data_IF_171907159239
#
_entry.id   IF_171907159239
#
_cell.length_a   1.000
_cell.length_b   1.000
_cell.length_c   1.000
_cell.angle_alpha   90.00
_cell.angle_beta   90.00
_cell.angle_gamma   90.00
#
_symmetry.space_group_name_H-M   'P 1'
#
loop_
_entity.id
_entity.type
_entity.pdbx_description
1 polymer ?
2 non-polymer ?
3 non-polymer ?
4 non-polymer ?
5 water ?
#
# COMPACT_ATOMS: atom_id res chain seq x y z
N UNK A 1 20.87 -16.08 9.94
CA UNK A 1 21.48 -14.80 10.26
C UNK A 1 20.67 -14.04 11.30
N UNK A 2 21.22 -12.96 11.86
CA UNK A 2 20.57 -12.31 12.99
C UNK A 2 19.35 -11.49 12.56
N UNK A 3 18.42 -11.37 13.51
CA UNK A 3 17.22 -10.56 13.35
C UNK A 3 17.35 -9.34 14.26
N UNK A 4 16.90 -8.20 13.76
CA UNK A 4 16.63 -7.04 14.61
C UNK A 4 15.30 -6.47 14.22
N UNK A 5 14.60 -5.90 15.21
CA UNK A 5 13.37 -5.14 14.95
C UNK A 5 13.52 -3.85 15.75
N UNK A 6 13.55 -2.72 15.04
CA UNK A 6 13.66 -1.40 15.67
C UNK A 6 12.32 -0.71 15.53
N UNK A 7 11.72 -0.33 16.66
CA UNK A 7 10.35 0.20 16.68
C UNK A 7 10.41 1.68 16.99
N UNK A 8 9.96 2.50 16.04
CA UNK A 8 9.94 3.95 16.16
C UNK A 8 8.53 4.50 16.39
N UNK A 9 7.54 3.63 16.55
CA UNK A 9 6.15 4.01 16.75
C UNK A 9 5.78 3.78 18.21
N UNK A 10 5.34 4.85 18.91
CA UNK A 10 4.87 4.69 20.26
C UNK A 10 3.69 3.73 20.34
N UNK A 11 3.49 3.18 21.54
CA UNK A 11 2.47 2.14 21.70
C UNK A 11 1.09 2.67 21.32
N UNK A 12 0.89 3.97 21.51
CA UNK A 12 -0.34 4.71 21.28
C UNK A 12 -0.41 5.38 19.92
N UNK A 13 0.63 5.26 19.09
CA UNK A 13 0.69 6.03 17.85
C UNK A 13 -0.51 5.73 16.94
N UNK A 14 -0.81 4.46 16.73
CA UNK A 14 -1.92 4.12 15.87
C UNK A 14 -3.24 4.70 16.35
N UNK A 15 -3.51 4.60 17.65
CA UNK A 15 -4.78 5.08 18.17
C UNK A 15 -4.89 6.60 17.99
N UNK A 16 -3.83 7.34 18.32
CA UNK A 16 -3.90 8.79 18.15
C UNK A 16 -4.04 9.17 16.69
N UNK A 17 -3.34 8.46 15.80
CA UNK A 17 -3.49 8.69 14.36
C UNK A 17 -4.93 8.49 13.93
N UNK A 18 -5.56 7.41 14.41
CA UNK A 18 -6.96 7.15 14.06
C UNK A 18 -7.86 8.27 14.57
N UNK A 19 -7.66 8.69 15.84
CA UNK A 19 -8.48 9.75 16.40
C UNK A 19 -8.43 11.00 15.52
N UNK A 20 -7.23 11.39 15.09
CA UNK A 20 -7.18 12.65 14.33
C UNK A 20 -7.65 12.48 12.90
N UNK A 21 -7.41 11.33 12.27
CA UNK A 21 -7.91 11.10 10.92
C UNK A 21 -9.43 11.12 10.88
N UNK A 22 -10.07 10.49 11.87
CA UNK A 22 -11.53 10.45 11.92
C UNK A 22 -12.09 11.83 12.29
N UNK A 23 -11.49 12.47 13.28
CA UNK A 23 -11.98 13.79 13.70
C UNK A 23 -11.95 14.78 12.53
N UNK A 24 -10.89 14.74 11.73
CA UNK A 24 -10.76 15.64 10.60
C UNK A 24 -11.61 15.19 9.40
N UNK A 25 -11.57 13.90 9.08
CA UNK A 25 -12.18 13.44 7.84
C UNK A 25 -13.70 13.53 7.85
N UNK A 26 -14.32 13.28 9.01
CA UNK A 26 -15.78 13.34 9.12
C UNK A 26 -16.31 14.79 9.15
N UNK A 27 -15.44 15.79 9.12
CA UNK A 27 -15.85 17.18 9.06
C UNK A 27 -15.46 17.85 7.75
N UNK A 28 -15.00 17.08 6.77
CA UNK A 28 -14.71 17.59 5.45
C UNK A 28 -15.97 17.53 4.59
N UNK A 29 -15.95 18.22 3.46
CA UNK A 29 -17.03 18.14 2.48
C UNK A 29 -16.41 17.85 1.13
N UNK A 30 -16.59 16.64 0.58
CA UNK A 30 -17.33 15.57 1.24
C UNK A 30 -16.52 14.98 2.38
N UNK A 31 -17.14 14.12 3.18
CA UNK A 31 -16.39 13.41 4.21
C UNK A 31 -15.43 12.43 3.56
N UNK A 32 -14.29 12.21 4.21
CA UNK A 32 -13.33 11.24 3.68
C UNK A 32 -12.53 10.62 4.83
N UNK A 33 -11.99 9.44 4.57
CA UNK A 33 -11.19 8.71 5.53
C UNK A 33 -9.99 8.11 4.80
N UNK A 34 -8.80 8.14 5.40
CA UNK A 34 -7.64 7.53 4.78
C UNK A 34 -7.79 6.02 4.73
N UNK A 35 -7.32 5.36 3.67
CA UNK A 35 -7.53 3.91 3.55
C UNK A 35 -6.65 3.06 4.44
N UNK A 36 -5.70 3.64 5.18
CA UNK A 36 -4.83 2.85 6.06
C UNK A 36 -5.63 2.09 7.11
N UNK A 37 -6.82 2.56 7.44
CA UNK A 37 -7.57 1.96 8.54
C UNK A 37 -8.37 0.73 8.13
N UNK A 38 -8.38 0.38 6.84
CA UNK A 38 -9.00 -0.88 6.43
C UNK A 38 -8.33 -2.10 7.04
N UNK A 39 -7.07 -2.00 7.47
CA UNK A 39 -6.23 -3.18 7.59
C UNK A 39 -6.06 -3.65 9.03
N UNK A 40 -7.16 -3.76 9.78
CA UNK A 40 -7.12 -4.51 11.04
C UNK A 40 -7.07 -5.99 10.70
N UNK A 41 -7.23 -6.86 11.70
CA UNK A 41 -7.12 -8.29 11.43
C UNK A 41 -8.19 -8.75 10.44
N UNK A 42 -9.43 -8.33 10.65
CA UNK A 42 -10.52 -8.68 9.74
C UNK A 42 -10.26 -8.13 8.34
N UNK A 43 -9.92 -6.84 8.26
CA UNK A 43 -9.66 -6.22 6.97
C UNK A 43 -8.53 -6.89 6.20
N UNK A 44 -7.46 -7.29 6.90
CA UNK A 44 -6.33 -7.92 6.23
C UNK A 44 -6.71 -9.27 5.63
N UNK A 45 -7.50 -10.07 6.34
CA UNK A 45 -7.96 -11.33 5.77
C UNK A 45 -8.92 -11.06 4.60
N UNK A 46 -9.72 -10.00 4.67
CA UNK A 46 -10.55 -9.66 3.52
C UNK A 46 -9.70 -9.23 2.34
N UNK A 47 -8.65 -8.43 2.58
CA UNK A 47 -7.77 -8.06 1.49
C UNK A 47 -7.14 -9.31 0.86
N UNK A 48 -6.66 -10.23 1.69
CA UNK A 48 -6.09 -11.48 1.16
C UNK A 48 -7.08 -12.18 0.23
N UNK A 49 -8.35 -12.20 0.61
CA UNK A 49 -9.38 -12.80 -0.24
C UNK A 49 -9.50 -12.04 -1.56
N UNK A 50 -9.45 -10.71 -1.48
CA UNK A 50 -9.55 -9.89 -2.69
C UNK A 50 -8.45 -10.25 -3.69
N UNK A 51 -7.22 -10.50 -3.20
CA UNK A 51 -6.11 -10.73 -4.12
C UNK A 51 -6.27 -12.02 -4.91
N UNK A 52 -7.21 -12.89 -4.52
CA UNK A 52 -7.50 -14.12 -5.23
C UNK A 52 -8.76 -14.02 -6.08
N UNK A 53 -9.45 -12.86 -6.10
CA UNK A 53 -10.64 -12.77 -6.94
C UNK A 53 -10.27 -12.61 -8.41
N UNK A 54 -10.99 -13.29 -9.31
CA UNK A 54 -10.70 -13.13 -10.73
C UNK A 54 -10.81 -11.69 -11.19
N UNK A 55 -11.73 -10.92 -10.61
CA UNK A 55 -11.93 -9.54 -10.99
C UNK A 55 -10.74 -8.66 -10.62
N UNK A 56 -10.01 -9.00 -9.55
CA UNK A 56 -8.92 -8.14 -9.05
C UNK A 56 -7.61 -8.60 -9.70
N UNK A 57 -7.41 -8.15 -10.95
CA UNK A 57 -6.25 -8.52 -11.76
C UNK A 57 -4.89 -8.01 -11.21
N UNK A 58 -4.81 -6.90 -10.45
CA UNK A 58 -3.46 -6.38 -10.14
C UNK A 58 -2.51 -7.36 -9.49
N UNK A 59 -2.98 -8.18 -8.55
CA UNK A 59 -2.08 -9.08 -7.83
C UNK A 59 -1.41 -10.07 -8.78
N UNK A 60 -2.21 -10.74 -9.60
CA UNK A 60 -1.65 -11.72 -10.54
C UNK A 60 -0.86 -11.04 -11.65
N UNK A 61 -1.32 -9.87 -12.14
CA UNK A 61 -0.58 -9.19 -13.18
C UNK A 61 0.83 -8.83 -12.72
N UNK A 62 0.95 -8.24 -11.54
CA UNK A 62 2.27 -7.92 -11.02
C UNK A 62 3.10 -9.17 -10.75
N UNK A 63 2.48 -10.25 -10.25
CA UNK A 63 3.21 -11.49 -10.01
C UNK A 63 3.75 -12.08 -11.32
N UNK A 64 2.95 -12.00 -12.40
CA UNK A 64 3.41 -12.47 -13.72
C UNK A 64 4.66 -11.72 -14.16
N UNK A 65 4.65 -10.38 -14.02
CA UNK A 65 5.84 -9.58 -14.36
C UNK A 65 7.01 -10.02 -13.50
N UNK A 66 6.79 -10.14 -12.18
CA UNK A 66 7.89 -10.48 -11.27
C UNK A 66 8.46 -11.87 -11.54
N UNK A 67 7.61 -12.84 -11.91
CA UNK A 67 8.15 -14.16 -12.21
C UNK A 67 9.05 -14.12 -13.43
N UNK A 68 8.70 -13.29 -14.41
CA UNK A 68 9.50 -13.16 -15.61
C UNK A 68 10.74 -12.28 -15.43
N UNK A 69 10.67 -11.23 -14.59
CA UNK A 69 11.66 -10.18 -14.60
C UNK A 69 12.50 -10.06 -13.32
N UNK A 70 12.21 -10.82 -12.26
CA UNK A 70 13.00 -10.67 -11.02
C UNK A 70 14.48 -10.92 -11.23
N UNK A 71 14.83 -11.88 -12.10
CA UNK A 71 16.26 -12.11 -12.36
C UNK A 71 16.91 -10.88 -12.98
N UNK A 72 16.21 -10.24 -13.92
CA UNK A 72 16.74 -9.04 -14.54
C UNK A 72 16.79 -7.90 -13.53
N UNK A 73 15.79 -7.79 -12.66
CA UNK A 73 15.85 -6.79 -11.60
C UNK A 73 17.13 -6.99 -10.79
N UNK A 74 17.40 -8.24 -10.37
CA UNK A 74 18.56 -8.50 -9.52
C UNK A 74 19.86 -8.12 -10.21
N UNK A 75 20.00 -8.47 -11.49
CA UNK A 75 21.23 -8.18 -12.21
C UNK A 75 21.35 -6.70 -12.57
N UNK A 76 20.24 -6.01 -12.84
CA UNK A 76 20.33 -4.59 -13.18
C UNK A 76 20.68 -3.73 -11.96
N UNK A 77 20.08 -4.03 -10.80
CA UNK A 77 20.32 -3.25 -9.58
C UNK A 77 21.55 -3.69 -8.80
N UNK A 78 21.98 -4.95 -8.94
CA UNK A 78 23.14 -5.50 -8.24
C UNK A 78 23.05 -5.31 -6.72
N UNK A 79 21.83 -5.26 -6.19
CA UNK A 79 21.65 -4.97 -4.77
C UNK A 79 22.07 -6.15 -3.90
N UNK A 80 22.60 -5.81 -2.74
CA UNK A 80 22.85 -6.76 -1.67
C UNK A 80 21.84 -6.67 -0.54
N UNK A 81 20.98 -5.66 -0.59
CA UNK A 81 20.00 -5.38 0.43
C UNK A 81 18.66 -5.13 -0.23
N UNK A 82 17.63 -5.81 0.25
CA UNK A 82 16.27 -5.59 -0.21
C UNK A 82 15.51 -4.84 0.89
N UNK A 83 15.04 -3.65 0.56
CA UNK A 83 14.23 -2.83 1.48
C UNK A 83 12.81 -2.90 0.97
N UNK A 84 11.90 -3.51 1.76
CA UNK A 84 10.50 -3.61 1.35
C UNK A 84 9.67 -2.57 2.10
N UNK A 85 9.02 -1.69 1.34
CA UNK A 85 8.06 -0.78 1.96
C UNK A 85 6.74 -1.58 2.02
N UNK A 86 6.57 -2.30 3.11
CA UNK A 86 5.55 -3.33 3.22
C UNK A 86 5.98 -4.35 4.25
N UNK A 87 5.12 -5.35 4.46
CA UNK A 87 5.23 -6.24 5.61
C UNK A 87 6.08 -7.48 5.37
N UNK A 88 6.50 -7.76 4.13
CA UNK A 88 7.34 -8.90 3.84
C UNK A 88 6.64 -10.24 3.83
N UNK A 89 5.31 -10.26 3.72
CA UNK A 89 4.57 -11.50 3.89
C UNK A 89 4.22 -12.20 2.58
N UNK A 90 4.48 -11.58 1.43
CA UNK A 90 3.95 -12.07 0.16
C UNK A 90 4.91 -13.04 -0.52
N UNK A 91 4.37 -13.77 -1.50
CA UNK A 91 5.22 -14.55 -2.39
C UNK A 91 6.13 -13.65 -3.20
N UNK A 92 5.70 -12.42 -3.51
CA UNK A 92 6.54 -11.52 -4.29
C UNK A 92 7.81 -11.14 -3.52
N UNK A 93 7.71 -10.99 -2.21
CA UNK A 93 8.92 -10.81 -1.40
C UNK A 93 9.93 -11.91 -1.65
N UNK A 94 9.46 -13.18 -1.65
CA UNK A 94 10.37 -14.30 -1.82
C UNK A 94 10.94 -14.32 -3.25
N UNK A 95 10.12 -13.98 -4.25
CA UNK A 95 10.61 -13.89 -5.63
C UNK A 95 11.84 -12.99 -5.70
N UNK A 96 11.77 -11.83 -5.05
CA UNK A 96 12.87 -10.88 -5.10
C UNK A 96 14.06 -11.35 -4.26
N UNK A 97 13.79 -11.87 -3.06
CA UNK A 97 14.87 -12.42 -2.25
C UNK A 97 15.55 -13.57 -2.99
N UNK A 98 14.74 -14.46 -3.59
CA UNK A 98 15.32 -15.58 -4.34
C UNK A 98 16.23 -15.09 -5.47
N UNK A 99 15.82 -14.02 -6.17
CA UNK A 99 16.61 -13.52 -7.28
C UNK A 99 17.96 -12.98 -6.81
N UNK A 100 17.96 -12.24 -5.70
CA UNK A 100 19.21 -11.75 -5.14
C UNK A 100 20.08 -12.90 -4.63
N UNK A 101 19.46 -13.90 -3.99
CA UNK A 101 20.21 -15.04 -3.47
C UNK A 101 20.83 -15.83 -4.60
N UNK A 102 20.13 -15.93 -5.74
CA UNK A 102 20.62 -16.72 -6.86
C UNK A 102 21.88 -16.11 -7.46
N UNK A 103 22.00 -14.77 -7.45
CA UNK A 103 23.23 -14.07 -7.80
C UNK A 103 24.31 -14.15 -6.73
N UNK A 104 24.01 -14.69 -5.56
CA UNK A 104 24.95 -14.68 -4.46
C UNK A 104 25.15 -13.34 -3.79
N UNK A 105 24.23 -12.40 -3.95
CA UNK A 105 24.45 -11.07 -3.39
C UNK A 105 23.55 -10.72 -2.21
N UNK A 106 22.60 -11.58 -1.85
CA UNK A 106 21.66 -11.28 -0.78
C UNK A 106 22.35 -11.28 0.58
N UNK A 107 22.50 -10.10 1.17
CA UNK A 107 23.09 -9.96 2.51
C UNK A 107 22.09 -9.54 3.57
N UNK A 108 21.08 -8.75 3.21
CA UNK A 108 20.26 -8.06 4.20
C UNK A 108 18.84 -7.88 3.65
N UNK A 109 17.84 -8.04 4.52
CA UNK A 109 16.44 -7.78 4.22
C UNK A 109 15.92 -6.78 5.24
N UNK A 110 15.31 -5.70 4.76
CA UNK A 110 14.79 -4.63 5.62
C UNK A 110 13.29 -4.43 5.34
N UNK A 111 12.40 -5.14 6.04
CA UNK A 111 10.98 -4.85 5.89
C UNK A 111 10.60 -3.64 6.74
N UNK A 112 9.84 -2.72 6.14
CA UNK A 112 9.53 -1.43 6.76
C UNK A 112 8.01 -1.29 6.76
N UNK A 113 7.39 -1.23 7.94
CA UNK A 113 5.93 -1.12 8.01
C UNK A 113 5.52 -0.64 9.39
N UNK A 114 4.20 -0.53 9.61
CA UNK A 114 3.70 0.13 10.81
C UNK A 114 3.26 -0.85 11.90
N UNK A 115 3.27 -2.15 11.64
CA UNK A 115 2.82 -3.15 12.60
C UNK A 115 4.01 -4.00 13.02
N UNK A 116 4.49 -3.75 14.25
CA UNK A 116 5.67 -4.45 14.74
C UNK A 116 5.44 -5.95 14.89
N UNK A 117 4.19 -6.35 15.13
CA UNK A 117 3.89 -7.76 15.32
C UNK A 117 3.96 -8.53 14.00
N UNK A 118 3.45 -7.92 12.93
CA UNK A 118 3.61 -8.50 11.60
C UNK A 118 5.09 -8.55 11.21
N UNK A 119 5.81 -7.45 11.50
CA UNK A 119 7.22 -7.40 11.12
C UNK A 119 8.01 -8.48 11.84
N UNK A 120 7.68 -8.70 13.11
CA UNK A 120 8.35 -9.73 13.90
C UNK A 120 8.14 -11.11 13.29
N UNK A 121 6.90 -11.44 12.91
CA UNK A 121 6.63 -12.74 12.31
C UNK A 121 7.38 -12.90 10.99
N UNK A 122 7.40 -11.85 10.18
CA UNK A 122 8.13 -11.90 8.92
C UNK A 122 9.61 -12.16 9.16
N UNK A 123 10.21 -11.44 10.13
CA UNK A 123 11.65 -11.58 10.36
C UNK A 123 11.99 -13.01 10.77
N UNK A 124 11.18 -13.60 11.65
CA UNK A 124 11.37 -14.98 12.05
C UNK A 124 11.26 -15.92 10.85
N UNK A 125 10.24 -15.72 10.00
CA UNK A 125 10.05 -16.58 8.84
C UNK A 125 11.20 -16.46 7.86
N UNK A 126 11.66 -15.22 7.58
CA UNK A 126 12.75 -15.06 6.64
C UNK A 126 14.04 -15.63 7.20
N UNK A 127 14.25 -15.45 8.51
CA UNK A 127 15.43 -16.02 9.16
C UNK A 127 15.45 -17.54 8.97
N UNK A 128 14.29 -18.19 9.08
CA UNK A 128 14.24 -19.63 8.85
C UNK A 128 14.49 -19.99 7.38
N UNK A 129 14.00 -19.17 6.45
CA UNK A 129 14.03 -19.57 5.04
C UNK A 129 15.32 -19.18 4.34
N UNK A 130 16.07 -18.22 4.88
CA UNK A 130 17.24 -17.66 4.19
C UNK A 130 18.40 -17.58 5.16
N UNK A 131 19.27 -18.60 5.14
CA UNK A 131 20.45 -18.54 6.00
C UNK A 131 21.41 -17.49 5.46
N UNK A 132 22.24 -16.97 6.35
CA UNK A 132 23.21 -15.98 5.95
C UNK A 132 22.67 -14.60 5.65
N UNK A 133 21.37 -14.37 5.87
CA UNK A 133 20.74 -13.07 5.62
C UNK A 133 20.44 -12.42 6.96
N UNK A 134 20.88 -11.19 7.13
CA UNK A 134 20.49 -10.38 8.27
C UNK A 134 19.17 -9.69 7.99
N UNK A 135 18.23 -9.77 8.92
CA UNK A 135 16.92 -9.11 8.78
C UNK A 135 16.87 -7.94 9.75
N UNK A 136 16.70 -6.73 9.24
CA UNK A 136 16.58 -5.52 10.07
C UNK A 136 15.21 -4.92 9.81
N UNK A 137 14.21 -5.40 10.53
CA UNK A 137 12.86 -4.85 10.40
C UNK A 137 12.78 -3.48 11.05
N UNK A 138 12.05 -2.57 10.40
CA UNK A 138 11.89 -1.21 10.91
C UNK A 138 10.40 -0.93 11.00
N UNK A 139 9.93 -0.68 12.22
CA UNK A 139 8.55 -0.24 12.45
C UNK A 139 8.53 1.29 12.46
N UNK A 140 7.94 1.88 11.42
CA UNK A 140 7.92 3.33 11.27
C UNK A 140 6.98 3.69 10.14
N UNK A 141 6.79 5.00 9.95
CA UNK A 141 5.88 5.48 8.91
C UNK A 141 6.64 6.34 7.90
N UNK A 142 6.04 6.50 6.71
CA UNK A 142 6.66 7.25 5.62
C UNK A 142 6.94 8.70 6.00
N UNK A 143 6.11 9.26 6.87
CA UNK A 143 6.20 10.69 7.16
C UNK A 143 7.43 11.03 7.98
N UNK A 144 7.93 10.08 8.77
CA UNK A 144 8.85 10.41 9.84
C UNK A 144 10.13 9.58 9.78
N UNK A 145 10.08 8.36 9.22
CA UNK A 145 11.07 7.36 9.59
C UNK A 145 11.82 6.73 8.43
N UNK A 146 11.72 7.27 7.22
CA UNK A 146 12.49 6.71 6.12
C UNK A 146 13.98 6.80 6.40
N UNK A 147 14.41 7.83 7.13
CA UNK A 147 15.81 7.93 7.52
C UNK A 147 16.25 6.85 8.50
N UNK A 148 15.32 6.12 9.10
CA UNK A 148 15.65 5.04 10.02
C UNK A 148 15.93 3.71 9.31
N UNK A 149 15.79 3.67 7.99
CA UNK A 149 16.16 2.49 7.21
C UNK A 149 17.68 2.34 7.23
N UNK A 150 18.23 1.18 7.60
CA UNK A 150 19.69 1.04 7.69
C UNK A 150 20.39 1.46 6.39
N UNK A 151 21.56 2.09 6.55
CA UNK A 151 22.40 2.53 5.44
C UNK A 151 23.37 1.43 5.02
N UNK A 152 24.23 1.76 4.07
CA UNK A 152 25.30 0.88 3.68
C UNK A 152 24.88 -0.11 2.60
N UNK A 153 25.88 -0.63 1.90
CA UNK A 153 25.58 -1.60 0.86
C UNK A 153 24.85 -0.93 -0.29
N UNK A 154 24.25 -1.78 -1.13
CA UNK A 154 23.57 -1.32 -2.34
C UNK A 154 22.13 -1.77 -2.20
N UNK A 155 21.22 -0.83 -2.03
CA UNK A 155 19.85 -1.11 -1.60
C UNK A 155 18.84 -1.02 -2.75
N UNK A 156 18.03 -2.08 -2.87
CA UNK A 156 16.86 -2.09 -3.75
C UNK A 156 15.65 -1.86 -2.86
N UNK A 157 15.04 -0.69 -3.00
CA UNK A 157 13.79 -0.35 -2.34
C UNK A 157 12.64 -0.86 -3.19
N UNK A 158 11.61 -1.40 -2.55
CA UNK A 158 10.50 -2.04 -3.25
C UNK A 158 9.19 -1.52 -2.69
N UNK A 159 8.26 -1.11 -3.57
CA UNK A 159 6.95 -0.58 -3.17
C UNK A 159 5.98 -1.08 -4.23
N UNK A 160 5.37 -2.24 -3.98
CA UNK A 160 4.63 -2.97 -5.01
C UNK A 160 3.13 -2.76 -4.85
N UNK A 161 2.36 -3.40 -5.74
CA UNK A 161 0.91 -3.50 -5.60
C UNK A 161 0.13 -2.27 -5.98
N UNK A 162 0.80 -1.23 -6.50
CA UNK A 162 0.18 0.06 -6.80
C UNK A 162 -0.36 0.72 -5.53
N UNK A 163 0.22 0.38 -4.37
CA UNK A 163 -0.08 1.12 -3.15
C UNK A 163 0.22 2.60 -3.30
N UNK A 164 1.19 2.96 -4.14
CA UNK A 164 1.49 4.38 -4.35
C UNK A 164 0.28 5.12 -4.93
N UNK A 165 -0.61 4.43 -5.63
CA UNK A 165 -1.85 5.02 -6.12
C UNK A 165 -2.78 5.50 -5.02
N UNK A 166 -2.55 5.12 -3.77
CA UNK A 166 -3.39 5.62 -2.66
C UNK A 166 -3.05 7.08 -2.34
N UNK A 167 -1.95 7.61 -2.90
CA UNK A 167 -1.56 9.00 -2.70
C UNK A 167 -1.95 9.82 -3.92
N UNK A 168 -2.69 10.90 -3.69
CA UNK A 168 -3.02 11.82 -4.76
C UNK A 168 -1.74 12.52 -5.20
N UNK A 169 -1.75 13.21 -6.36
CA UNK A 169 -0.49 13.71 -6.93
C UNK A 169 0.38 14.53 -5.98
N UNK A 170 -0.20 15.43 -5.19
CA UNK A 170 0.58 16.22 -4.27
C UNK A 170 1.35 15.40 -3.24
N UNK A 171 0.63 14.66 -2.40
CA UNK A 171 1.32 13.77 -1.44
C UNK A 171 2.21 12.73 -2.13
N UNK A 172 1.84 12.27 -3.33
CA UNK A 172 2.66 11.27 -4.01
C UNK A 172 4.03 11.82 -4.40
N UNK A 173 4.06 13.05 -4.92
CA UNK A 173 5.33 13.70 -5.22
C UNK A 173 6.14 13.95 -3.95
N UNK A 174 5.47 14.36 -2.86
CA UNK A 174 6.19 14.56 -1.61
C UNK A 174 6.81 13.26 -1.12
N UNK A 175 6.07 12.15 -1.24
CA UNK A 175 6.60 10.87 -0.80
C UNK A 175 7.79 10.43 -1.64
N UNK A 176 7.67 10.54 -2.97
CA UNK A 176 8.79 10.12 -3.82
C UNK A 176 10.01 11.01 -3.59
N UNK A 177 9.79 12.31 -3.36
CA UNK A 177 10.91 13.19 -3.02
C UNK A 177 11.57 12.75 -1.71
N UNK A 178 10.78 12.44 -0.69
CA UNK A 178 11.35 11.99 0.58
C UNK A 178 12.10 10.67 0.42
N UNK A 179 11.52 9.73 -0.32
CA UNK A 179 12.19 8.44 -0.52
C UNK A 179 13.52 8.61 -1.26
N UNK A 180 13.52 9.36 -2.36
CA UNK A 180 14.76 9.57 -3.10
C UNK A 180 15.81 10.27 -2.25
N UNK A 181 15.37 11.10 -1.31
CA UNK A 181 16.29 11.79 -0.40
C UNK A 181 17.03 10.87 0.56
N UNK A 182 16.49 9.69 0.86
CA UNK A 182 17.22 8.75 1.71
C UNK A 182 17.98 7.71 0.90
N UNK A 183 17.91 7.79 -0.42
CA UNK A 183 18.48 6.79 -1.29
C UNK A 183 19.89 7.28 -1.63
N UNK A 184 20.85 6.35 -1.72
CA UNK A 184 22.21 6.74 -2.10
C UNK A 184 22.42 6.51 -3.59
N UNK A 185 23.37 7.20 -4.22
CA UNK A 185 23.69 6.87 -5.61
C UNK A 185 23.98 5.39 -5.73
N UNK A 186 23.41 4.76 -6.76
CA UNK A 186 23.50 3.33 -6.94
C UNK A 186 22.38 2.54 -6.32
N UNK A 187 21.61 3.14 -5.41
CA UNK A 187 20.39 2.51 -4.92
C UNK A 187 19.31 2.55 -5.99
N UNK A 188 18.36 1.62 -5.86
CA UNK A 188 17.29 1.45 -6.84
C UNK A 188 15.94 1.41 -6.14
N UNK A 189 14.90 1.72 -6.93
CA UNK A 189 13.52 1.60 -6.49
C UNK A 189 12.75 0.80 -7.53
N UNK A 190 12.04 -0.24 -7.07
CA UNK A 190 11.14 -1.02 -7.92
C UNK A 190 9.71 -0.65 -7.54
N UNK A 191 8.97 -0.02 -8.46
CA UNK A 191 7.67 0.58 -8.17
C UNK A 191 6.58 -0.07 -9.02
N UNK A 192 5.53 -0.59 -8.37
CA UNK A 192 4.39 -1.13 -9.09
C UNK A 192 3.29 -0.09 -9.23
N UNK A 193 2.78 0.04 -10.46
CA UNK A 193 1.70 0.99 -10.76
C UNK A 193 0.67 0.33 -11.65
N UNK A 194 -0.58 0.34 -11.21
CA UNK A 194 -1.69 -0.13 -12.03
C UNK A 194 -1.97 0.91 -13.11
N UNK A 195 -2.34 0.42 -14.30
CA UNK A 195 -2.40 1.26 -15.50
C UNK A 195 -3.84 1.57 -15.89
N UNK A 196 -4.03 2.80 -16.39
CA UNK A 196 -5.29 3.17 -17.02
C UNK A 196 -5.69 2.13 -18.04
N UNK A 197 -6.97 1.77 -18.02
CA UNK A 197 -7.52 0.74 -18.89
C UNK A 197 -9.03 0.98 -18.97
N UNK A 198 -9.72 0.02 -19.59
CA UNK A 198 -11.18 0.08 -19.70
C UNK A 198 -11.84 0.36 -18.35
N UNK A 199 -12.71 1.39 -18.32
CA UNK A 199 -13.34 1.81 -17.07
C UNK A 199 -14.15 0.69 -16.42
N UNK A 200 -14.84 -0.12 -17.22
CA UNK A 200 -15.67 -1.17 -16.64
C UNK A 200 -14.82 -2.22 -15.96
N UNK A 201 -13.68 -2.58 -16.55
CA UNK A 201 -12.78 -3.52 -15.91
C UNK A 201 -12.25 -2.96 -14.61
N UNK A 202 -11.99 -1.65 -14.58
CA UNK A 202 -11.49 -1.03 -13.36
C UNK A 202 -12.54 -1.06 -12.26
N UNK A 203 -13.78 -0.68 -12.58
CA UNK A 203 -14.82 -0.67 -11.56
C UNK A 203 -15.09 -2.07 -11.05
N UNK A 204 -15.08 -3.04 -11.95
CA UNK A 204 -15.35 -4.43 -11.58
C UNK A 204 -14.28 -4.96 -10.62
N UNK A 205 -13.01 -4.56 -10.82
CA UNK A 205 -11.93 -4.92 -9.91
C UNK A 205 -12.16 -4.38 -8.50
N UNK A 206 -12.97 -3.35 -8.33
CA UNK A 206 -13.22 -2.78 -7.01
C UNK A 206 -14.67 -2.99 -6.56
N UNK A 207 -15.39 -3.91 -7.20
CA UNK A 207 -16.72 -4.29 -6.75
C UNK A 207 -17.04 -5.67 -7.29
N UNK A 208 -16.34 -6.68 -6.75
CA UNK A 208 -16.57 -8.06 -7.11
C UNK A 208 -18.01 -8.45 -6.76
N UNK A 209 -18.61 -9.35 -7.55
CA UNK A 209 -20.04 -9.64 -7.37
C UNK A 209 -20.39 -10.24 -6.01
N UNK A 210 -19.52 -11.08 -5.44
CA UNK A 210 -19.74 -11.65 -4.12
C UNK A 210 -19.66 -10.67 -2.97
N UNK A 211 -19.23 -9.44 -3.22
CA UNK A 211 -19.22 -8.43 -2.18
C UNK A 211 -18.08 -8.52 -1.19
N UNK A 212 -16.94 -9.12 -1.59
CA UNK A 212 -15.77 -9.13 -0.70
C UNK A 212 -15.21 -7.73 -0.54
N UNK A 213 -15.06 -7.01 -1.65
CA UNK A 213 -14.57 -5.63 -1.55
C UNK A 213 -15.56 -4.77 -0.79
N UNK A 214 -16.86 -4.98 -1.04
CA UNK A 214 -17.88 -4.25 -0.30
C UNK A 214 -17.72 -4.47 1.20
N UNK A 215 -17.47 -5.72 1.60
CA UNK A 215 -17.28 -6.00 3.02
C UNK A 215 -16.02 -5.29 3.52
N UNK A 216 -14.96 -5.29 2.70
CA UNK A 216 -13.69 -4.68 3.08
C UNK A 216 -13.86 -3.19 3.32
N UNK A 217 -14.59 -2.53 2.43
CA UNK A 217 -14.87 -1.09 2.56
C UNK A 217 -15.69 -0.81 3.82
N UNK A 218 -16.80 -1.53 4.00
CA UNK A 218 -17.67 -1.24 5.13
C UNK A 218 -16.93 -1.47 6.43
N UNK A 219 -15.95 -2.37 6.42
CA UNK A 219 -15.24 -2.73 7.65
C UNK A 219 -14.56 -1.54 8.30
N UNK A 220 -14.24 -0.49 7.54
CA UNK A 220 -13.64 0.69 8.18
C UNK A 220 -14.63 1.29 9.17
N UNK A 221 -15.93 1.13 8.93
CA UNK A 221 -16.92 1.62 9.91
C UNK A 221 -16.91 0.76 11.16
N UNK A 222 -16.69 -0.55 11.01
CA UNK A 222 -16.59 -1.42 12.18
C UNK A 222 -15.38 -1.04 13.02
N UNK A 223 -14.25 -0.75 12.36
CA UNK A 223 -13.04 -0.34 13.07
C UNK A 223 -13.29 0.93 13.87
N UNK A 224 -13.94 1.91 13.24
CA UNK A 224 -14.21 3.16 13.94
C UNK A 224 -15.20 2.94 15.08
N UNK A 225 -16.27 2.16 14.85
CA UNK A 225 -17.19 1.82 15.92
C UNK A 225 -16.46 1.21 17.12
N UNK A 226 -15.63 0.20 16.85
CA UNK A 226 -14.96 -0.53 17.94
C UNK A 226 -13.89 0.33 18.61
N UNK A 227 -13.08 1.04 17.85
CA UNK A 227 -11.93 1.71 18.43
C UNK A 227 -12.24 3.08 19.01
N UNK A 228 -13.24 3.79 18.47
CA UNK A 228 -13.56 5.14 18.91
C UNK A 228 -14.97 5.23 19.46
N UNK A 229 -15.59 4.10 19.80
CA UNK A 229 -16.92 4.08 20.42
C UNK A 229 -17.92 4.84 19.56
N UNK A 230 -17.96 4.50 18.28
CA UNK A 230 -18.90 5.11 17.35
C UNK A 230 -20.11 4.20 17.16
N UNK A 231 -21.19 4.77 16.59
CA UNK A 231 -22.43 4.03 16.35
C UNK A 231 -22.87 4.10 14.89
N UNK A 232 -21.93 3.95 13.95
CA UNK A 232 -22.31 3.75 12.56
C UNK A 232 -23.23 2.53 12.44
N UNK A 233 -24.36 2.72 11.74
CA UNK A 233 -25.16 1.57 11.30
C UNK A 233 -24.48 0.99 10.06
N UNK A 234 -23.63 -0.02 10.27
CA UNK A 234 -22.71 -0.44 9.22
C UNK A 234 -23.48 -0.95 7.99
N UNK A 235 -24.64 -1.56 8.23
CA UNK A 235 -25.44 -2.12 7.14
C UNK A 235 -26.22 -1.05 6.38
N UNK A 236 -26.34 0.15 6.91
CA UNK A 236 -27.01 1.23 6.21
C UNK A 236 -26.09 1.98 5.28
N UNK A 237 -24.85 1.51 5.10
CA UNK A 237 -23.89 2.15 4.20
C UNK A 237 -23.58 1.20 3.05
N UNK A 238 -23.76 1.69 1.83
CA UNK A 238 -23.56 0.88 0.64
C UNK A 238 -22.20 1.13 0.04
N UNK A 239 -21.54 0.06 -0.39
CA UNK A 239 -20.27 0.16 -1.11
C UNK A 239 -20.51 0.67 -2.53
N UNK A 240 -19.79 1.73 -2.90
CA UNK A 240 -19.85 2.25 -4.27
C UNK A 240 -18.42 2.42 -4.79
N UNK A 241 -18.12 1.77 -5.90
CA UNK A 241 -16.85 1.99 -6.59
C UNK A 241 -17.11 2.86 -7.81
N UNK A 242 -16.34 3.94 -7.95
CA UNK A 242 -16.51 4.90 -9.04
C UNK A 242 -15.21 5.11 -9.80
N UNK A 243 -15.31 5.15 -11.13
CA UNK A 243 -14.20 5.58 -11.96
C UNK A 243 -14.28 7.09 -12.15
N UNK A 244 -13.26 7.80 -11.68
CA UNK A 244 -13.15 9.25 -11.88
C UNK A 244 -12.36 9.46 -13.17
N UNK A 245 -13.07 9.81 -14.25
CA UNK A 245 -12.44 9.89 -15.56
C UNK A 245 -11.49 11.07 -15.65
N UNK A 246 -11.78 12.15 -14.93
CA UNK A 246 -11.00 13.37 -15.04
C UNK A 246 -9.62 13.20 -14.40
N UNK A 247 -9.58 12.61 -13.21
CA UNK A 247 -8.34 12.39 -12.48
C UNK A 247 -7.74 11.01 -12.71
N UNK A 248 -8.37 10.18 -13.55
CA UNK A 248 -7.97 8.81 -13.83
C UNK A 248 -7.63 8.05 -12.54
N UNK A 249 -8.63 7.95 -11.67
CA UNK A 249 -8.48 7.20 -10.43
C UNK A 249 -9.78 6.47 -10.10
N UNK A 250 -9.64 5.26 -9.55
CA UNK A 250 -10.75 4.58 -8.91
C UNK A 250 -10.97 5.24 -7.55
N UNK A 251 -12.23 5.39 -7.17
CA UNK A 251 -12.61 5.85 -5.83
C UNK A 251 -13.53 4.82 -5.19
N UNK A 252 -13.29 4.52 -3.92
CA UNK A 252 -14.26 3.77 -3.14
C UNK A 252 -14.99 4.71 -2.20
N UNK A 253 -16.32 4.64 -2.23
CA UNK A 253 -17.19 5.45 -1.39
C UNK A 253 -18.09 4.56 -0.55
N UNK A 254 -18.58 5.12 0.55
CA UNK A 254 -19.63 4.50 1.34
C UNK A 254 -20.84 5.44 1.31
N UNK A 255 -22.00 4.92 0.90
CA UNK A 255 -23.17 5.73 0.63
C UNK A 255 -24.24 5.47 1.68
N UNK A 256 -24.72 6.55 2.31
CA UNK A 256 -25.73 6.45 3.35
C UNK A 256 -27.07 6.08 2.74
N UNK A 257 -27.70 5.02 3.25
CA UNK A 257 -29.06 4.66 2.87
C UNK A 257 -30.00 5.35 3.83
N UNK A 258 -30.53 6.49 3.42
CA UNK A 258 -31.30 7.30 4.34
C UNK A 258 -30.41 8.12 5.24
N UNK A 259 -30.99 9.20 5.77
CA UNK A 259 -30.26 10.08 6.66
C UNK A 259 -29.66 9.30 7.83
N UNK A 260 -28.46 9.71 8.27
CA UNK A 260 -27.79 9.06 9.40
C UNK A 260 -27.17 10.10 10.33
N UNK A 261 -27.26 9.85 11.63
CA UNK A 261 -26.60 10.66 12.63
C UNK A 261 -25.70 9.76 13.47
N UNK A 262 -24.40 10.04 13.44
CA UNK A 262 -23.40 9.16 14.03
C UNK A 262 -22.64 9.95 15.09
N UNK A 263 -22.55 9.36 16.27
CA UNK A 263 -21.83 9.94 17.39
C UNK A 263 -20.56 9.12 17.55
N UNK A 264 -19.41 9.79 17.52
CA UNK A 264 -18.13 9.14 17.79
C UNK A 264 -17.76 9.52 19.23
N UNK A 265 -17.99 8.61 20.16
CA UNK A 265 -17.88 8.94 21.56
C UNK A 265 -16.47 9.37 21.96
N UNK A 266 -15.47 8.61 21.54
CA UNK A 266 -14.11 8.90 21.97
C UNK A 266 -13.65 10.28 21.51
N UNK A 267 -14.35 10.87 20.55
CA UNK A 267 -14.02 12.20 20.04
C UNK A 267 -15.01 13.26 20.48
N UNK A 268 -16.10 12.89 21.16
CA UNK A 268 -17.16 13.82 21.52
C UNK A 268 -17.67 14.55 20.27
N UNK A 269 -17.95 13.79 19.22
CA UNK A 269 -18.29 14.38 17.92
C UNK A 269 -19.54 13.72 17.36
N UNK A 270 -20.45 14.54 16.85
CA UNK A 270 -21.63 14.10 16.13
C UNK A 270 -21.59 14.63 14.71
N UNK A 271 -21.80 13.75 13.73
CA UNK A 271 -21.86 14.13 12.33
C UNK A 271 -23.16 13.62 11.72
N UNK A 272 -23.61 14.31 10.68
CA UNK A 272 -24.84 13.97 9.98
C UNK A 272 -24.51 13.56 8.55
N UNK A 273 -25.20 12.52 8.07
CA UNK A 273 -25.18 12.10 6.66
C UNK A 273 -26.55 12.36 6.08
N UNK A 274 -26.60 13.11 4.99
CA UNK A 274 -27.83 13.19 4.20
C UNK A 274 -28.12 11.84 3.54
N UNK A 275 -29.39 11.56 3.28
CA UNK A 275 -29.72 10.36 2.53
C UNK A 275 -29.00 10.38 1.19
N UNK A 276 -28.30 9.29 0.88
CA UNK A 276 -27.53 9.23 -0.34
C UNK A 276 -26.21 9.98 -0.32
N UNK A 277 -25.83 10.56 0.82
CA UNK A 277 -24.52 11.18 0.93
C UNK A 277 -23.44 10.11 0.90
N UNK A 278 -22.37 10.38 0.15
CA UNK A 278 -21.26 9.45 0.01
C UNK A 278 -20.02 9.98 0.70
N UNK A 279 -19.33 9.09 1.39
CA UNK A 279 -18.07 9.35 2.07
C UNK A 279 -16.93 8.61 1.37
N UNK A 280 -15.85 9.32 1.09
CA UNK A 280 -14.73 8.76 0.32
C UNK A 280 -13.80 7.99 1.25
N UNK A 281 -13.58 6.71 0.98
CA UNK A 281 -12.73 5.90 1.85
C UNK A 281 -11.41 5.49 1.21
N UNK A 282 -11.26 5.62 -0.11
CA UNK A 282 -10.01 5.25 -0.75
C UNK A 282 -10.00 5.83 -2.15
N UNK A 283 -8.84 6.37 -2.56
CA UNK A 283 -8.57 6.63 -3.97
C UNK A 283 -7.52 5.63 -4.42
N UNK A 284 -7.62 5.19 -5.67
CA UNK A 284 -6.67 4.25 -6.25
C UNK A 284 -6.32 4.83 -7.63
N UNK A 285 -5.29 5.68 -7.65
CA UNK A 285 -4.92 6.36 -8.88
C UNK A 285 -4.37 5.35 -9.86
N UNK A 286 -4.69 5.56 -11.14
CA UNK A 286 -4.25 4.70 -12.20
C UNK A 286 -3.34 5.50 -13.13
N UNK A 287 -2.35 4.83 -13.71
CA UNK A 287 -1.20 5.52 -14.26
C UNK A 287 -1.06 5.28 -15.76
N UNK A 288 -0.34 6.20 -16.41
CA UNK A 288 0.11 5.99 -17.77
C UNK A 288 1.63 5.80 -17.78
N UNK A 289 2.16 4.91 -18.63
CA UNK A 289 3.60 4.57 -18.53
C UNK A 289 4.55 5.76 -18.55
N UNK A 290 4.37 6.68 -19.50
CA UNK A 290 5.25 7.84 -19.62
C UNK A 290 5.18 8.70 -18.37
N UNK A 291 3.98 8.84 -17.80
CA UNK A 291 3.80 9.71 -16.65
C UNK A 291 4.52 9.17 -15.42
N UNK A 292 4.62 7.85 -15.27
CA UNK A 292 5.36 7.30 -14.12
C UNK A 292 6.84 7.63 -14.24
N UNK A 293 7.40 7.52 -15.45
CA UNK A 293 8.78 7.93 -15.65
C UNK A 293 9.01 9.39 -15.30
N UNK A 294 8.04 10.25 -15.65
CA UNK A 294 8.17 11.67 -15.36
C UNK A 294 8.09 11.96 -13.87
N UNK A 295 7.19 11.28 -13.14
CA UNK A 295 7.12 11.48 -11.69
C UNK A 295 8.40 11.01 -11.00
N UNK A 296 8.97 9.90 -11.46
CA UNK A 296 10.23 9.44 -10.88
C UNK A 296 11.33 10.46 -11.12
N UNK A 297 11.43 10.97 -12.36
CA UNK A 297 12.45 11.97 -12.67
C UNK A 297 12.25 13.24 -11.84
N UNK A 298 11.00 13.64 -11.63
CA UNK A 298 10.75 14.83 -10.82
C UNK A 298 11.21 14.64 -9.39
N UNK A 299 11.25 13.41 -8.90
CA UNK A 299 11.73 13.15 -7.53
C UNK A 299 13.24 13.00 -7.45
N UNK A 300 13.96 13.03 -8.58
CA UNK A 300 15.38 12.84 -8.55
C UNK A 300 15.84 11.44 -8.89
N UNK A 301 14.95 10.59 -9.38
CA UNK A 301 15.25 9.22 -9.76
C UNK A 301 15.20 9.08 -11.28
N UNK A 302 15.84 8.04 -11.79
CA UNK A 302 15.94 7.88 -13.23
C UNK A 302 15.49 6.48 -13.60
N UNK A 303 14.37 6.36 -14.32
CA UNK A 303 13.88 5.02 -14.64
C UNK A 303 14.79 4.38 -15.67
N UNK A 304 15.23 3.16 -15.38
CA UNK A 304 16.06 2.41 -16.31
C UNK A 304 15.33 1.21 -16.90
N UNK A 305 14.26 0.72 -16.27
CA UNK A 305 13.44 -0.34 -16.85
C UNK A 305 11.97 -0.09 -16.59
N UNK A 306 11.16 -0.41 -17.59
CA UNK A 306 9.71 -0.43 -17.48
C UNK A 306 9.24 -1.77 -18.03
N UNK A 307 8.33 -2.43 -17.32
CA UNK A 307 7.76 -3.70 -17.76
C UNK A 307 6.26 -3.70 -17.56
N UNK A 308 5.53 -4.29 -18.50
CA UNK A 308 4.12 -4.62 -18.25
C UNK A 308 3.93 -6.12 -18.34
N UNK A 309 2.75 -6.56 -17.91
CA UNK A 309 2.33 -7.94 -18.11
C UNK A 309 1.91 -8.12 -19.57
N UNK A 310 1.58 -9.36 -19.97
CA UNK A 310 1.24 -9.57 -21.38
C UNK A 310 0.00 -8.80 -21.82
N UNK A 311 -0.91 -8.43 -20.92
CA UNK A 311 -2.08 -7.69 -21.33
C UNK A 311 -1.91 -6.19 -21.25
N UNK A 312 -0.76 -5.69 -20.77
CA UNK A 312 -0.65 -4.25 -20.51
C UNK A 312 -1.53 -3.74 -19.40
N UNK A 313 -1.87 -4.59 -18.43
CA UNK A 313 -2.76 -4.21 -17.34
C UNK A 313 -2.04 -3.47 -16.23
N UNK A 314 -0.74 -3.75 -16.05
CA UNK A 314 -0.02 -3.35 -14.85
C UNK A 314 1.44 -3.13 -15.24
N UNK A 315 2.09 -2.17 -14.56
CA UNK A 315 3.46 -1.81 -14.88
C UNK A 315 4.36 -1.84 -13.67
N UNK A 316 5.62 -2.21 -13.92
CA UNK A 316 6.68 -2.15 -12.91
C UNK A 316 7.79 -1.26 -13.45
N UNK A 317 8.27 -0.34 -12.62
CA UNK A 317 9.41 0.52 -12.97
C UNK A 317 10.58 0.18 -12.06
N UNK A 318 11.76 0.09 -12.65
CA UNK A 318 13.02 0.07 -11.90
C UNK A 318 13.72 1.41 -12.13
N UNK A 319 14.00 2.14 -11.05
CA UNK A 319 14.60 3.46 -11.17
C UNK A 319 15.82 3.55 -10.26
N UNK A 320 16.83 4.28 -10.73
CA UNK A 320 18.08 4.41 -9.99
C UNK A 320 18.21 5.83 -9.43
N UNK A 321 18.84 5.91 -8.26
CA UNK A 321 19.32 7.17 -7.73
C UNK A 321 20.70 7.45 -8.33
X LIG B 1 10.58 10.96 5.51
X LIG B 1 10.38 9.89 6.41
X LIG B 1 11.48 11.96 6.23
X LIG B 1 12.83 11.31 6.46
X LIG B 1 12.78 10.57 7.65
X LIG C 1 -6.79 0.31 14.52
X LIG C 1 -7.37 -0.74 13.80
X LIG C 1 -5.31 -0.04 14.72
X LIG C 1 -4.58 1.16 15.31
X LIG C 1 -5.45 1.75 16.25
X LIG D 1 -7.46 -3.79 -3.69
X LIG D 1 -2.32 0.90 0.23
X LIG D 1 -1.65 -0.62 1.77
X LIG D 1 -3.11 -2.31 -1.17
X LIG D 1 -3.06 -1.15 -1.56
X LIG D 1 -3.83 -0.73 -2.63
X LIG D 1 -4.82 -1.67 -3.37
X LIG D 1 -5.28 -1.13 -4.87
X LIG D 1 -5.38 0.09 -4.97
X LIG D 1 -5.48 -1.98 -5.71
X LIG D 1 -6.11 -1.85 -2.47
X LIG D 1 -7.34 -2.58 -3.01
X LIG D 1 -8.81 -4.02 -3.97
X LIG D 1 -9.49 -2.94 -3.44
X LIG D 1 -8.64 -2.07 -2.86
X LIG D 1 -1.95 -0.26 -0.64
X LIG D 1 -2.14 0.54 1.52
X LIG D 1 -1.31 -1.14 0.41
X LIG E 1 5.83 -12.33 -19.31
X LIG E 1 4.85 -13.25 -18.91
X LIG E 1 5.71 -11.08 -18.45
X LIG E 1 4.48 -10.47 -18.73
X LIG E 1 6.85 -10.11 -18.77
X LIG E 1 6.61 -8.86 -18.18
X LIG F 1 18.88 -1.78 12.43
X LIG F 1 17.57 -1.30 12.21
X LIG F 1 19.08 -2.12 13.91
X LIG F 1 19.34 -0.94 14.64
X LIG F 1 20.24 -3.11 14.09
X LIG F 1 20.46 -3.30 15.47
#
# INVERSE_FOLDING_TARGET
GPVSVANHLGEDAGHLALRRDVYSGLQKTPKSLPPKWFYDTVGSELFDQITRLPEYYPTRAEAEILRARSAEVASACRADTLVELGSGTSEKTRMLLDALRHRGSLRRFVPFDVDASVLSATATAIQREYSGVEINAVCGDFEEHLTEIPRGGRRLFVFLGSTIGNLTPGPRAQFLTALAGVMRPGDSLLLGTDLVKDAARLVRAYDDPGGVTAQFNRNVLAVINRELEADFDVDAFQHVARWNSAEERIEMWLRADGRQRVRVGALDLTVDFDAGEEMLTEVSCKFRPQAVGAELAAAGLHRIRWWTDEAGDFGLSLAAK
PDO C1 O1 C2 C3 O3
PDO C1 O1 C2 C3 O3
A1I C10 C15 C17 O01 C02 N03 C04 C05 O06 O07 C08 C09 N11 C12 N13 C14 C16 C18
GOL C1 O1 C2 O2 C3 O3
GOL C1 O1 C2 O2 C3 O3
#
